data_IF_569036825517
#
_entry.id   IF_569036825517
#
_cell.length_a   1.000
_cell.length_b   1.000
_cell.length_c   1.000
_cell.angle_alpha   90.00
_cell.angle_beta   90.00
_cell.angle_gamma   90.00
#
_symmetry.space_group_name_H-M   'P 1'
#
loop_
_entity.id
_entity.type
_entity.pdbx_description
1 polymer ?
#
# COMPACT_ATOMS: atom_id res chain seq x y z
N UNK A 1 -63.98 -13.02 -3.51
CA UNK A 1 -62.80 -12.62 -3.85
C UNK A 1 -62.23 -10.98 -3.31
N UNK A 2 -61.32 -11.35 -2.63
CA UNK A 2 -60.20 -10.09 -3.15
C UNK A 2 -58.59 -10.16 -2.11
N UNK A 3 -57.86 -9.70 -2.98
CA UNK A 3 -56.01 -10.36 -2.69
C UNK A 3 -55.71 -8.88 -2.28
N UNK A 4 -55.52 -8.47 -1.62
CA UNK A 4 -54.26 -7.50 -0.83
C UNK A 4 -53.10 -8.34 -0.65
N UNK A 5 -52.01 -8.53 -1.07
CA UNK A 5 -50.66 -7.57 -1.27
C UNK A 5 -49.71 -7.23 -0.36
N UNK A 6 -48.77 -7.73 -0.17
CA UNK A 6 -48.02 -7.83 0.37
C UNK A 6 -46.98 -6.43 0.50
N UNK A 7 -46.80 -5.71 1.76
CA UNK A 7 -46.23 -4.43 1.49
C UNK A 7 -44.64 -5.21 1.49
N UNK A 8 -43.82 -4.42 0.25
CA UNK A 8 -42.12 -4.99 0.20
C UNK A 8 -41.44 -3.76 0.84
N UNK A 9 -41.35 -4.30 2.15
CA UNK A 9 -40.11 -3.45 2.80
C UNK A 9 -38.85 -3.30 2.10
N UNK A 10 -38.59 -1.69 2.55
CA UNK A 10 -37.47 -0.65 1.51
C UNK A 10 -36.38 -1.44 1.57
N UNK A 11 -35.71 -1.43 0.17
CA UNK A 11 -34.62 -2.00 0.12
C UNK A 11 -33.45 -0.97 0.05
N UNK A 12 -33.15 -0.52 0.94
CA UNK A 12 -31.59 -0.01 1.33
C UNK A 12 -30.96 0.38 -0.13
N UNK A 13 -30.84 1.48 -0.22
CA UNK A 13 -30.12 1.98 -1.08
C UNK A 13 -28.34 2.07 -0.78
N UNK A 14 -27.94 1.26 -1.08
CA UNK A 14 -26.55 0.74 -0.74
C UNK A 14 -25.92 2.05 -2.12
N UNK A 15 -25.34 3.05 -0.99
CA UNK A 15 -24.88 4.19 -1.84
C UNK A 15 -23.53 3.65 -1.90
N UNK A 16 -22.86 3.56 -3.39
CA UNK A 16 -21.41 3.24 -3.85
C UNK A 16 -20.80 3.97 -3.03
N UNK A 17 -19.93 3.27 -2.31
CA UNK A 17 -18.91 3.45 -0.91
C UNK A 17 -17.41 3.51 -1.35
N UNK A 18 -17.51 3.19 -2.75
CA UNK A 18 -16.13 2.50 -3.43
C UNK A 18 -15.15 3.53 -4.40
N UNK A 19 -15.41 4.62 -4.52
CA UNK A 19 -15.01 5.72 -5.61
C UNK A 19 -14.05 7.10 -4.65
N UNK A 20 -14.81 7.36 -3.02
CA UNK A 20 -14.13 8.00 -1.86
C UNK A 20 -12.71 7.65 -1.59
N UNK A 21 -12.07 6.39 -1.42
CA UNK A 21 -10.98 5.97 -0.84
C UNK A 21 -9.31 5.97 -1.64
N UNK A 22 -9.27 6.58 -2.57
CA UNK A 22 -8.08 6.64 -3.22
C UNK A 22 -7.37 7.86 -2.84
N UNK A 23 -7.21 7.80 -1.78
CA UNK A 23 -5.98 9.26 -1.73
C UNK A 23 -4.88 9.85 -2.29
N UNK A 24 -4.49 8.44 -3.36
CA UNK A 24 -3.68 8.59 -3.76
C UNK A 24 -3.72 9.34 -5.36
N UNK A 25 -4.90 9.77 -6.10
CA UNK A 25 -5.84 10.00 -6.87
C UNK A 25 -6.43 11.39 -6.20
N UNK A 26 -6.37 11.44 -5.26
CA UNK A 26 -6.85 13.07 -4.55
C UNK A 26 -5.21 14.36 -4.98
N UNK A 27 -3.78 13.48 -4.29
CA UNK A 27 -2.81 13.73 -4.55
C UNK A 27 -2.79 14.17 -6.09
N UNK A 28 -2.82 13.18 -7.30
CA UNK A 28 -2.84 13.45 -8.50
C UNK A 28 -3.56 14.17 -9.30
N UNK A 29 -4.64 14.75 -8.45
CA UNK A 29 -5.81 15.86 -9.03
C UNK A 29 -5.20 17.60 -8.13
N UNK A 30 -4.36 17.19 -7.29
CA UNK A 30 -3.94 18.68 -6.51
C UNK A 30 -3.03 18.88 -6.94
N UNK A 31 -2.88 20.30 -7.65
CA UNK A 31 -1.77 21.28 -8.35
C UNK A 31 -0.78 21.37 -7.54
N UNK A 32 0.02 19.93 -7.08
CA UNK A 32 1.56 20.44 -6.51
C UNK A 32 2.62 21.18 -6.96
N UNK A 33 2.08 22.61 -7.00
CA UNK A 33 2.81 23.48 -7.31
C UNK A 33 2.33 25.23 -6.79
N UNK A 34 3.48 25.01 -6.01
CA UNK A 34 3.14 26.24 -4.95
C UNK A 34 4.57 27.02 -4.95
N UNK A 35 4.17 28.55 -5.63
CA UNK A 35 5.07 29.77 -5.70
C UNK A 35 5.73 30.32 -4.37
N UNK A 36 4.99 29.81 -3.71
CA UNK A 36 6.07 30.24 -2.14
C UNK A 36 6.69 29.11 -1.96
N UNK A 37 6.49 27.80 -1.53
CA UNK A 37 6.95 26.74 -1.43
C UNK A 37 8.25 27.10 -1.56
N UNK A 38 8.41 27.11 -3.51
CA UNK A 38 8.99 27.48 -4.32
C UNK A 38 10.31 28.17 -4.16
N UNK A 39 9.80 29.71 -3.77
CA UNK A 39 10.44 30.95 -3.53
C UNK A 39 11.36 30.61 -1.92
N UNK A 40 10.94 29.89 -1.14
CA UNK A 40 11.55 30.12 0.03
C UNK A 40 12.68 28.73 0.24
N UNK A 41 12.56 27.93 -0.60
CA UNK A 41 13.78 26.87 -0.15
C UNK A 41 14.62 27.04 -1.34
N UNK A 42 14.47 27.97 -2.36
CA UNK A 42 15.54 28.43 -4.03
C UNK A 42 16.39 29.93 -2.85
N UNK A 43 15.37 30.20 -1.70
CA UNK A 43 16.61 31.44 -1.36
C UNK A 43 17.37 30.75 -0.28
N UNK A 44 16.80 29.60 0.48
CA UNK A 44 18.13 28.77 1.54
C UNK A 44 19.49 28.36 0.56
N UNK A 45 19.32 28.40 -0.35
CA UNK A 45 20.39 27.80 -1.64
C UNK A 45 20.85 26.41 -0.87
N UNK A 46 19.87 25.77 -0.51
CA UNK A 46 20.41 24.60 0.08
C UNK A 46 20.53 23.82 -1.03
N UNK A 47 19.39 23.57 -2.06
CA UNK A 47 19.79 22.91 -3.53
C UNK A 47 20.52 24.03 -4.60
N UNK A 48 21.45 22.99 -5.28
CA UNK A 48 21.91 23.29 -6.50
C UNK A 48 20.47 23.84 -7.34
N UNK A 49 20.59 24.87 -8.21
CA UNK A 49 19.58 25.28 -9.19
C UNK A 49 19.38 23.99 -10.20
N UNK A 50 20.05 23.59 -10.51
CA UNK A 50 20.20 22.54 -11.74
C UNK A 50 19.63 21.33 -11.31
N UNK A 51 19.89 21.63 -9.63
CA UNK A 51 19.14 19.92 -9.28
C UNK A 51 17.31 20.24 -8.99
N UNK A 52 16.98 21.73 -8.31
CA UNK A 52 15.59 21.92 -8.37
C UNK A 52 14.71 21.28 -9.17
N UNK A 53 14.34 21.45 -10.66
CA UNK A 53 13.29 20.30 -11.31
C UNK A 53 13.54 18.84 -11.29
N UNK A 54 14.55 18.43 -10.53
CA UNK A 54 14.72 17.41 -10.28
C UNK A 54 14.05 17.28 -8.68
N UNK A 55 14.25 17.62 -7.74
CA UNK A 55 13.86 17.79 -6.32
C UNK A 55 12.44 17.72 -6.19
N UNK A 56 11.72 18.99 -7.17
CA UNK A 56 10.31 19.27 -7.24
C UNK A 56 9.28 17.77 -7.88
N UNK A 57 10.26 17.36 -8.62
CA UNK A 57 9.70 15.72 -9.37
C UNK A 57 9.82 14.87 -8.45
N UNK A 58 11.16 14.42 -7.29
CA UNK A 58 10.83 13.64 -6.28
C UNK A 58 10.18 14.01 -5.30
N UNK A 59 9.40 15.26 -4.92
CA UNK A 59 8.46 15.70 -3.80
C UNK A 59 6.85 15.20 -4.60
N UNK A 60 7.16 14.95 -5.99
CA UNK A 60 5.57 15.06 -6.68
C UNK A 60 5.32 13.64 -6.83
N UNK A 61 6.73 12.95 -6.82
CA UNK A 61 6.16 11.38 -7.13
C UNK A 61 5.50 10.82 -5.90
N UNK A 62 4.44 9.58 -5.98
CA UNK A 62 4.00 9.19 -4.73
C UNK A 62 4.78 8.15 -4.29
N UNK A 63 4.71 8.50 -2.93
CA UNK A 63 6.09 7.30 -2.23
C UNK A 63 5.77 6.08 -2.16
N UNK A 64 6.24 5.00 -2.59
CA UNK A 64 6.08 3.61 -2.58
C UNK A 64 5.41 3.21 -0.86
N UNK A 65 4.41 1.98 -1.48
CA UNK A 65 4.00 1.87 -0.32
C UNK A 65 5.54 0.58 0.97
N UNK A 66 5.54 1.26 2.00
CA UNK A 66 6.83 0.39 2.61
C UNK A 66 6.00 -0.38 4.17
N UNK A 67 6.23 -1.64 4.20
CA UNK A 67 5.77 -2.40 5.23
C UNK A 67 7.08 -2.96 5.80
N UNK A 68 6.56 -2.89 7.38
CA UNK A 68 7.92 -4.08 8.39
C UNK A 68 7.30 -4.74 9.00
N UNK A 69 8.10 -5.64 9.18
CA UNK A 69 7.99 -7.14 9.68
C UNK A 69 8.06 -6.66 10.98
N UNK A 70 7.18 -6.79 12.26
CA UNK A 70 7.60 -6.86 13.42
C UNK A 70 7.00 -8.01 14.31
N UNK A 71 7.79 -8.41 15.24
CA UNK A 71 7.43 -9.76 15.79
C UNK A 71 8.48 -10.28 17.02
N UNK A 72 8.21 -11.67 16.74
CA UNK A 72 9.62 -12.59 17.77
C UNK A 72 10.77 -12.49 16.77
N UNK A 73 11.79 -12.57 17.02
CA UNK A 73 13.25 -12.67 15.95
C UNK A 73 13.33 -13.90 15.26
N UNK A 74 12.56 -15.30 15.31
CA UNK A 74 12.56 -16.57 14.57
C UNK A 74 11.03 -16.13 13.47
N UNK A 75 9.96 -15.58 14.33
CA UNK A 75 8.44 -15.27 13.66
C UNK A 75 9.62 -14.28 12.04
N UNK A 76 9.92 -13.48 12.72
CA UNK A 76 10.21 -12.77 11.57
C UNK A 76 11.45 -12.83 10.92
N UNK A 77 11.65 -13.62 10.93
CA UNK A 77 12.96 -14.11 10.13
C UNK A 77 12.47 -15.39 9.33
N UNK A 78 11.42 -15.65 9.71
CA UNK A 78 10.42 -17.29 8.71
C UNK A 78 9.81 -16.53 7.71
N UNK A 79 9.26 -15.15 8.18
CA UNK A 79 8.16 -14.76 7.86
C UNK A 79 9.51 -13.83 6.72
N UNK A 80 10.08 -13.42 6.53
CA UNK A 80 11.06 -12.67 5.67
C UNK A 80 11.33 -13.68 4.63
N UNK A 81 11.70 -15.03 4.97
CA UNK A 81 12.20 -15.56 3.73
C UNK A 81 11.10 -16.48 2.41
N UNK A 82 9.20 -16.34 4.00
CA UNK A 82 8.24 -16.51 3.16
C UNK A 82 8.42 -15.67 2.12
N UNK A 83 8.24 -14.75 2.25
CA UNK A 83 8.31 -13.29 1.17
C UNK A 83 9.22 -13.50 0.07
N UNK A 84 10.41 -13.48 0.79
CA UNK A 84 11.57 -14.01 -0.43
C UNK A 84 10.92 -14.82 -1.09
N UNK A 85 10.97 -16.56 -1.05
CA UNK A 85 10.89 -17.35 -1.46
C UNK A 85 9.65 -18.05 -2.47
N UNK A 86 8.61 -16.99 -1.76
CA UNK A 86 7.27 -17.38 -2.39
C UNK A 86 6.38 -16.48 -3.04
N UNK A 87 6.66 -15.33 -2.46
CA UNK A 87 5.75 -13.98 -3.07
C UNK A 87 6.31 -13.26 -3.68
N UNK A 88 7.93 -13.20 -3.69
CA UNK A 88 8.80 -12.26 -4.98
C UNK A 88 8.79 -13.07 -6.20
N UNK A 89 9.24 -14.48 -6.05
CA UNK A 89 8.42 -15.07 -7.73
C UNK A 89 6.96 -15.09 -8.32
N UNK A 90 6.18 -15.19 -7.14
CA UNK A 90 4.45 -15.39 -7.99
C UNK A 90 4.65 -13.44 -8.36
N UNK A 91 4.78 -12.60 -7.72
CA UNK A 91 4.61 -11.28 -8.10
C UNK A 91 5.65 -10.96 -9.23
N UNK A 92 6.60 -11.79 -9.30
CA UNK A 92 7.10 -11.14 -11.08
C UNK A 92 7.32 -11.14 -11.70
N UNK A 93 6.05 -11.91 -11.98
CA UNK A 93 5.43 -12.22 -13.40
C UNK A 93 4.18 -11.52 -14.11
N UNK A 94 3.34 -10.47 -12.68
CA UNK A 94 2.43 -10.00 -12.96
C UNK A 94 2.29 -8.46 -13.58
N UNK A 95 1.82 -8.29 -15.09
CA UNK A 95 2.14 -7.59 -15.76
C UNK A 95 0.22 -6.83 -15.25
N UNK A 96 -0.23 -5.39 -15.38
CA UNK A 96 -1.04 -4.79 -14.92
C UNK A 96 -1.16 -3.43 -16.01
N UNK A 97 -1.97 -3.97 -16.86
CA UNK A 97 -2.16 -2.36 -17.79
C UNK A 97 -0.98 -2.28 -19.26
N UNK A 98 -0.62 -3.37 -18.86
CA UNK A 98 0.59 -3.74 -19.89
C UNK A 98 2.01 -2.66 -19.22
N UNK A 99 2.25 -2.61 -18.02
CA UNK A 99 2.58 -2.05 -16.85
C UNK A 99 3.86 -3.55 -15.92
N UNK A 100 4.84 -3.87 -16.29
CA UNK A 100 5.68 -4.46 -15.01
C UNK A 100 5.88 -3.94 -13.64
N UNK A 101 4.60 -5.08 -12.25
CA UNK A 101 4.54 -4.05 -11.37
C UNK A 101 5.61 -4.80 -10.58
N UNK A 102 6.75 -4.13 -9.98
CA UNK A 102 7.72 -4.40 -9.23
C UNK A 102 7.60 -5.58 -7.77
N UNK A 103 8.28 -6.48 -8.33
CA UNK A 103 8.19 -7.11 -6.49
C UNK A 103 8.24 -6.62 -5.08
N UNK A 104 8.07 -7.08 -4.50
CA UNK A 104 8.39 -6.25 -2.96
C UNK A 104 10.03 -6.65 -3.17
N UNK A 105 10.92 -5.38 -2.18
CA UNK A 105 12.06 -5.50 -2.41
C UNK A 105 12.19 -5.14 -0.92
N UNK A 106 13.78 -5.46 -0.22
CA UNK A 106 13.89 -5.38 1.04
C UNK A 106 14.44 -3.97 0.59
N UNK A 107 14.70 -3.37 2.04
CA UNK A 107 15.40 -2.16 1.97
C UNK A 107 16.73 -2.26 3.07
N UNK A 108 17.79 -2.07 2.38
CA UNK A 108 19.38 -2.63 2.53
C UNK A 108 19.91 -1.73 3.98
N UNK A 109 19.66 -0.37 3.97
CA UNK A 109 19.80 0.12 4.77
C UNK A 109 19.01 -0.06 6.34
N UNK A 110 17.66 -0.89 6.96
CA UNK A 110 17.08 -1.51 7.97
C UNK A 110 17.55 -2.53 8.72
N UNK A 111 18.09 -2.56 9.48
CA UNK A 111 18.47 -3.86 10.01
C UNK A 111 17.86 -5.31 10.14
N UNK A 112 18.47 -6.24 9.93
CA UNK A 112 18.07 -7.77 10.01
C UNK A 112 17.54 -7.83 8.81
N UNK A 113 16.96 -6.83 7.97
CA UNK A 113 16.47 -6.78 6.56
C UNK A 113 14.49 -6.83 6.78
N UNK A 114 14.22 -6.83 7.92
CA UNK A 114 12.97 -6.29 8.10
C UNK A 114 12.02 -5.70 7.55
N UNK A 115 12.31 -4.64 6.85
CA UNK A 115 11.45 -3.69 6.41
C UNK A 115 11.59 -4.13 4.79
N UNK A 116 10.16 -3.90 4.09
CA UNK A 116 10.13 -3.89 2.91
C UNK A 116 9.55 -3.07 2.20
N UNK A 117 9.73 -2.87 0.84
CA UNK A 117 9.25 -1.69 0.06
C UNK A 117 8.30 -2.36 -1.63
N UNK A 118 7.19 -2.33 -1.42
CA UNK A 118 6.62 -2.25 -2.84
C UNK A 118 5.56 -1.67 -3.44
N UNK A 119 5.74 -1.19 -4.76
CA UNK A 119 5.19 -0.07 -5.59
C UNK A 119 3.91 -0.23 -5.76
N UNK A 120 2.71 -0.59 -5.29
CA UNK A 120 1.91 -0.88 -6.21
C UNK A 120 0.81 -0.05 -6.21
N UNK A 121 -0.06 -0.21 -7.40
CA UNK A 121 -1.09 0.51 -6.76
C UNK A 121 -2.95 -0.07 -6.18
N UNK A 122 -3.98 0.68 -5.58
CA UNK A 122 -4.80 -0.20 -5.23
C UNK A 122 -5.63 -0.43 -6.50
N UNK A 123 -4.91 -0.08 -7.48
CA UNK A 123 -5.96 -0.54 -8.54
C UNK A 123 -5.51 -2.02 -8.68
N UNK A 124 -4.37 -2.50 -8.89
CA UNK A 124 -3.47 -3.63 -9.08
C UNK A 124 -4.16 -4.59 -8.08
N UNK A 125 -4.18 -3.91 -7.06
CA UNK A 125 -4.06 -4.80 -5.84
C UNK A 125 -5.81 -5.17 -5.87
N UNK A 126 -6.70 -4.45 -6.16
CA UNK A 126 -7.93 -5.12 -7.04
C UNK A 126 -8.47 -5.72 -7.90
N UNK A 127 -7.33 -6.06 -8.77
CA UNK A 127 -7.63 -6.53 -9.98
C UNK A 127 -6.73 -8.09 -9.45
N UNK A 128 -5.35 -8.17 -9.47
CA UNK A 128 -4.56 -9.26 -9.76
C UNK A 128 -5.03 -9.94 -8.52
N UNK A 129 -5.22 -11.34 -8.38
CA UNK A 129 -5.24 -12.45 -7.74
C UNK A 129 -4.26 -12.79 -6.56
N UNK A 130 -3.06 -12.76 -7.36
CA UNK A 130 -1.11 -12.82 -6.56
C UNK A 130 -1.69 -11.59 -5.53
N UNK A 131 -1.56 -10.69 -5.78
CA UNK A 131 -1.91 -9.29 -5.17
C UNK A 131 -2.50 -9.32 -4.00
N UNK A 132 -3.82 -9.94 -4.21
CA UNK A 132 -4.69 -9.89 -3.22
C UNK A 132 -4.58 -11.31 -2.18
N UNK A 133 -3.53 -12.28 -2.94
CA UNK A 133 -3.72 -13.40 -1.65
C UNK A 133 -1.76 -12.78 -0.55
N UNK A 134 -0.80 -11.79 -1.02
CA UNK A 134 -0.15 -11.34 -0.77
C UNK A 134 -0.88 -10.49 0.25
N UNK A 135 -1.29 -9.27 -0.02
CA UNK A 135 -2.45 -8.38 0.87
C UNK A 135 -2.99 -9.16 1.88
N UNK A 136 -3.52 -10.22 1.73
CA UNK A 136 -4.23 -10.67 2.60
C UNK A 136 -3.80 -11.33 3.71
N UNK A 137 -2.33 -12.17 3.17
CA UNK A 137 -1.40 -12.41 4.12
C UNK A 137 -0.87 -12.08 4.80
N UNK A 138 -0.41 -10.38 4.33
CA UNK A 138 0.05 -9.12 5.26
C UNK A 138 -1.02 -9.02 6.35
N UNK A 139 -1.94 -9.09 6.26
CA UNK A 139 -3.10 -8.44 7.29
C UNK A 139 -3.32 -9.35 7.81
N UNK A 140 -3.42 -10.77 7.66
CA UNK A 140 -2.94 -12.39 8.77
C UNK A 140 -2.35 -12.11 9.41
N UNK A 141 -0.93 -12.15 8.89
CA UNK A 141 -0.01 -12.09 9.81
C UNK A 141 -0.21 -10.50 11.29
N UNK A 142 0.01 -9.55 10.81
CA UNK A 142 -0.74 -8.57 11.44
C UNK A 142 -1.34 -8.54 12.60
N UNK A 143 -2.54 -9.30 12.13
CA UNK A 143 -3.47 -10.01 13.11
C UNK A 143 -3.01 -11.02 14.24
N UNK A 144 -2.16 -11.23 13.84
CA UNK A 144 -1.65 -12.78 14.40
C UNK A 144 -0.16 -12.24 16.06
N UNK A 145 0.31 -11.23 14.64
CA UNK A 145 1.35 -10.51 16.33
C UNK A 145 0.48 -9.69 16.72
N UNK A 146 -0.59 -8.91 16.25
CA UNK A 146 -1.27 -8.28 17.85
C UNK A 146 -2.26 -8.99 18.71
N UNK A 147 -2.48 -10.33 18.39
CA UNK A 147 -3.06 -11.17 19.53
C UNK A 147 -2.38 -11.17 20.37
N UNK A 148 -2.70 -10.52 21.72
CA UNK A 148 -1.84 -10.61 23.04
C UNK A 148 -1.99 -12.81 23.01
N UNK A 149 -0.32 -12.43 23.18
CA UNK A 149 -0.16 -13.94 23.98
C UNK A 149 -0.68 -14.63 24.98
N UNK A 150 -1.97 -14.51 25.18
CA UNK A 150 -2.41 -14.87 26.13
C UNK A 150 -1.53 -16.45 26.55
N UNK A 151 -0.82 -16.60 27.08
CA UNK A 151 -0.73 -17.58 28.30
C UNK A 151 -1.53 -18.47 29.17
N UNK A 152 -1.94 -19.01 28.10
CA UNK A 152 -2.99 -20.06 29.19
C UNK A 152 -2.04 -21.37 29.84
N UNK A 153 -1.68 -20.72 30.40
CA UNK A 153 -0.48 -21.81 31.78
C UNK A 153 -2.00 -22.51 31.96
N UNK A 154 -1.40 -23.96 32.86
CA UNK A 154 -1.97 -25.05 32.78
C UNK A 154 -2.72 -24.96 34.38
#
# INVERSE_FOLDING_TARGET
>A
MTKRKRGRRGAKKAKNRSEEDDDRGMLERADMNNERFSAYYQAQNIIPGDEWENFMDCLRRPLPTTFRITGSREIAHTLGHTIEETYVPLLNDVTFEDEAVPPPAQIPWYPEGLAWQFNVSKKVLRKSEEFKKFHSFLVHETEVVRAPVVSRDP
#
